data_IF_913374396800
#
_entry.id   IF_913374396800
#
_cell.length_a   1.000
_cell.length_b   1.000
_cell.length_c   1.000
_cell.angle_alpha   90.00
_cell.angle_beta   90.00
_cell.angle_gamma   90.00
#
_symmetry.space_group_name_H-M   'P 1'
#
loop_
_entity.id
_entity.type
_entity.pdbx_description
1 polymer ?
#
# COMPACT_ATOMS: atom_id res chain seq x y z
N UNK A 1 14.37 4.18 3.68
CA UNK A 1 14.52 5.27 3.98
C UNK A 1 14.43 6.20 2.09
N UNK A 2 15.43 5.61 1.31
CA UNK A 2 15.18 5.74 0.01
C UNK A 2 14.74 6.04 -0.69
N UNK A 3 13.12 4.64 -0.83
CA UNK A 3 12.56 5.11 -1.85
C UNK A 3 11.27 6.65 -1.78
N UNK A 4 11.37 7.17 -0.35
CA UNK A 4 10.57 8.31 0.12
C UNK A 4 11.99 8.99 -1.14
N UNK A 5 12.89 9.24 -0.64
CA UNK A 5 13.31 10.51 -1.37
C UNK A 5 13.59 10.79 -2.58
N UNK A 6 13.34 9.10 -3.15
CA UNK A 6 13.40 9.12 -4.73
C UNK A 6 11.79 9.57 -5.22
N UNK A 7 10.91 9.06 -4.71
CA UNK A 7 9.73 9.51 -5.11
C UNK A 7 9.46 11.25 -4.97
N UNK A 8 10.12 11.61 -3.89
CA UNK A 8 10.10 13.23 -3.18
C UNK A 8 10.56 13.97 -4.50
N UNK A 9 11.88 13.49 -5.13
CA UNK A 9 12.47 14.19 -6.02
C UNK A 9 11.79 13.86 -7.50
N UNK A 10 10.89 12.85 -7.44
CA UNK A 10 10.33 12.95 -9.11
C UNK A 10 8.82 13.50 -9.09
N UNK A 11 8.52 13.93 -7.62
CA UNK A 11 7.24 14.87 -7.25
C UNK A 11 7.90 16.09 -7.59
N UNK A 12 8.69 16.58 -8.00
CA UNK A 12 9.05 17.84 -7.57
C UNK A 12 9.86 18.25 -9.51
N UNK A 13 9.88 16.95 -9.85
CA UNK A 13 10.44 17.56 -11.58
C UNK A 13 9.67 16.96 -12.21
N UNK A 14 7.94 16.20 -12.17
CA UNK A 14 6.97 16.38 -13.01
C UNK A 14 6.42 15.39 -12.29
N UNK A 15 4.97 14.45 -13.46
CA UNK A 15 4.29 13.40 -12.82
C UNK A 15 4.95 12.37 -12.69
N UNK A 16 4.12 11.36 -11.84
CA UNK A 16 5.17 10.45 -11.57
C UNK A 16 4.51 9.19 -12.37
N UNK A 17 5.69 8.71 -13.01
CA UNK A 17 5.96 7.15 -13.88
C UNK A 17 5.63 6.05 -12.75
N UNK A 18 4.41 5.59 -12.51
CA UNK A 18 4.36 4.51 -11.88
C UNK A 18 5.17 3.51 -12.19
N UNK A 19 4.92 2.96 -13.25
CA UNK A 19 5.96 1.64 -13.13
C UNK A 19 7.32 1.88 -13.13
N UNK A 20 7.94 3.35 -13.24
CA UNK A 20 9.52 3.46 -12.69
C UNK A 20 9.28 2.67 -11.22
N UNK A 21 8.22 3.86 -10.45
CA UNK A 21 8.10 3.98 -9.16
C UNK A 21 8.00 2.77 -8.23
N UNK A 22 7.20 1.76 -9.37
CA UNK A 22 7.12 -0.13 -8.94
C UNK A 22 8.09 -0.68 -8.79
N UNK A 23 8.55 -0.39 -10.04
CA UNK A 23 10.23 -1.21 -10.12
C UNK A 23 11.56 -0.74 -9.44
N UNK A 24 11.20 0.26 -8.90
CA UNK A 24 12.11 1.37 -7.93
C UNK A 24 11.86 0.75 -6.65
N UNK A 25 10.62 0.74 -6.34
CA UNK A 25 10.47 0.21 -4.81
C UNK A 25 11.27 -1.74 -4.91
N UNK A 26 10.19 -2.38 -6.20
CA UNK A 26 9.88 -3.97 -6.13
C UNK A 26 11.27 -4.44 -6.72
N UNK A 27 11.92 -4.13 -7.37
CA UNK A 27 13.18 -4.65 -7.31
C UNK A 27 14.87 -3.89 -7.27
N UNK A 28 14.41 -2.72 -7.06
CA UNK A 28 15.79 -1.93 -6.42
C UNK A 28 15.84 -1.89 -5.30
N UNK A 29 15.36 -2.01 -4.08
CA UNK A 29 14.78 -1.02 -2.77
C UNK A 29 15.30 -2.70 -2.39
N UNK A 30 14.04 -3.90 -2.78
CA UNK A 30 14.26 -4.88 -2.00
C UNK A 30 13.83 -6.21 -2.49
N UNK A 31 14.74 -5.77 -3.67
CA UNK A 31 14.70 -7.16 -4.73
C UNK A 31 15.85 -7.59 -4.31
N UNK A 32 17.05 -7.34 -3.81
CA UNK A 32 18.14 -7.59 -3.52
C UNK A 32 18.13 -8.39 -2.12
N UNK A 33 17.37 -7.71 -1.06
CA UNK A 33 17.09 -8.08 0.42
C UNK A 33 15.84 -9.57 0.15
N UNK A 34 15.28 -10.10 -0.93
CA UNK A 34 13.86 -11.07 -0.70
C UNK A 34 14.75 -12.15 -1.67
N UNK A 35 15.10 -13.10 -0.58
CA UNK A 35 16.59 -14.53 -0.85
C UNK A 35 15.47 -15.34 -1.96
N UNK A 36 14.11 -15.73 -1.80
CA UNK A 36 12.88 -16.67 -2.02
C UNK A 36 12.57 -15.99 -3.52
N UNK A 37 12.61 -17.10 -4.67
CA UNK A 37 11.75 -16.21 -5.74
C UNK A 37 10.39 -15.74 -6.10
N UNK A 38 9.66 -16.59 -5.01
CA UNK A 38 8.39 -16.86 -4.71
C UNK A 38 8.27 -15.10 -4.12
N UNK A 39 8.68 -15.16 -3.04
CA UNK A 39 8.72 -13.67 -2.32
C UNK A 39 8.81 -12.72 -3.35
N UNK A 40 9.86 -12.51 -3.82
CA UNK A 40 10.25 -11.68 -5.08
C UNK A 40 9.24 -11.36 -6.18
N UNK A 41 8.49 -12.33 -6.21
CA UNK A 41 6.96 -12.28 -7.45
C UNK A 41 5.81 -11.62 -6.41
N UNK A 42 5.70 -12.36 -5.18
CA UNK A 42 4.55 -11.79 -4.65
C UNK A 42 4.90 -10.31 -4.23
N UNK A 43 5.92 -9.96 -3.46
CA UNK A 43 6.42 -8.57 -3.55
C UNK A 43 6.23 -7.40 -4.41
N UNK A 44 6.57 -7.75 -6.07
CA UNK A 44 6.28 -7.10 -6.96
C UNK A 44 4.72 -7.43 -7.20
N UNK A 45 3.56 -8.14 -7.31
CA UNK A 45 2.90 -7.69 -6.93
C UNK A 45 1.66 -7.28 -6.09
N UNK A 46 2.36 -6.86 -5.42
CA UNK A 46 1.39 -6.05 -4.03
C UNK A 46 2.14 -4.74 -4.53
N UNK A 47 3.71 -4.62 -5.09
CA UNK A 47 3.62 -2.60 -5.52
C UNK A 47 3.03 -2.51 -6.84
N UNK A 48 2.46 -3.67 -8.07
CA UNK A 48 1.70 -2.91 -9.45
C UNK A 48 0.54 -3.00 -9.07
N UNK A 49 -0.40 -3.58 -7.79
CA UNK A 49 -1.17 -3.52 -7.38
C UNK A 49 -1.58 -1.85 -6.42
N UNK A 50 -0.90 -1.94 -5.40
CA UNK A 50 -1.20 -0.55 -4.60
C UNK A 50 -0.47 0.94 -4.83
N UNK A 51 0.70 0.59 -5.42
CA UNK A 51 1.79 2.03 -5.66
C UNK A 51 1.33 2.50 -6.89
N UNK A 52 -0.01 3.07 -7.29
CA UNK A 52 -0.50 3.27 -8.58
C UNK A 52 -1.65 4.46 -8.16
N UNK A 53 -1.71 5.15 -8.94
CA UNK A 53 -2.60 6.66 -8.83
C UNK A 53 -3.58 6.54 -8.18
N UNK A 54 -4.37 4.88 -8.26
CA UNK A 54 -5.84 4.64 -7.72
C UNK A 54 -5.74 4.91 -6.21
N UNK A 55 -4.58 4.45 -5.40
CA UNK A 55 -4.45 4.50 -3.70
C UNK A 55 -4.62 6.00 -3.57
N UNK A 56 -4.46 7.31 -4.45
CA UNK A 56 -4.97 8.28 -4.30
C UNK A 56 -6.38 9.19 -4.36
N UNK A 57 -6.93 8.22 -4.49
CA UNK A 57 -8.49 8.55 -5.25
C UNK A 57 -9.54 8.20 -3.54
N UNK A 58 -10.31 9.62 -3.78
CA UNK A 58 -10.76 9.91 -2.53
C UNK A 58 -11.32 8.36 -2.14
N UNK A 59 -12.16 7.76 -3.03
CA UNK A 59 -13.24 6.68 -2.38
C UNK A 59 -12.01 5.15 -2.26
N UNK A 60 -10.74 5.00 -2.21
CA UNK A 60 -10.28 4.01 -2.26
C UNK A 60 -10.19 3.14 -0.48
N UNK A 61 -10.15 2.27 -0.70
CA UNK A 61 -10.13 1.24 -0.02
C UNK A 61 -8.59 -0.30 -0.01
N UNK A 62 -8.87 -0.47 0.57
CA UNK A 62 -7.96 -1.84 0.75
C UNK A 62 -8.50 -2.97 0.86
N UNK A 63 -9.91 -2.61 1.28
CA UNK A 63 -11.08 -3.58 1.39
C UNK A 63 -11.55 -4.67 0.33
N UNK A 64 -11.42 -5.64 0.24
CA UNK A 64 -12.21 -6.38 -0.79
C UNK A 64 -13.10 -5.96 -0.92
N UNK A 65 -14.00 -5.72 -2.58
CA UNK A 65 -15.38 -5.46 -2.95
C UNK A 65 -16.26 -6.32 -1.99
N UNK A 66 -15.51 -7.44 -2.26
CA UNK A 66 -16.48 -8.79 -1.78
C UNK A 66 -16.17 -9.77 -0.79
N UNK A 67 -15.84 -9.28 0.75
CA UNK A 67 -15.55 -9.65 1.57
C UNK A 67 -16.10 -10.98 2.21
N UNK A 68 -15.94 -12.59 2.32
CA UNK A 68 -15.80 -13.90 2.29
C UNK A 68 -16.62 -13.84 3.75
N UNK A 69 -15.82 -13.15 4.83
CA UNK A 69 -15.95 -13.10 6.56
C UNK A 69 -15.90 -11.31 6.51
N UNK A 70 -17.26 -10.59 7.09
CA UNK A 70 -17.48 -9.53 7.81
C UNK A 70 -16.17 -9.24 8.35
N UNK A 71 -15.41 -7.93 7.46
CA UNK A 71 -14.57 -7.36 8.05
C UNK A 71 -14.63 -6.95 9.83
N UNK A 72 -13.82 -6.80 10.41
CA UNK A 72 -14.39 -6.47 12.66
C UNK A 72 -14.86 -5.08 12.30
N UNK A 73 -15.59 -4.75 12.87
CA UNK A 73 -15.89 -3.43 13.36
C UNK A 73 -16.45 -2.66 11.75
N UNK A 74 -16.85 -3.69 10.98
CA UNK A 74 -17.81 -3.12 9.24
C UNK A 74 -16.23 -1.90 9.39
N UNK A 75 -14.85 -2.21 9.47
CA UNK A 75 -13.41 -1.20 9.44
C UNK A 75 -13.56 -0.95 8.19
N UNK A 76 -13.19 0.47 7.25
CA UNK A 76 -12.63 0.45 6.13
C UNK A 76 -11.18 1.11 6.69
N UNK A 77 -10.30 0.42 5.14
CA UNK A 77 -8.61 0.74 5.70
C UNK A 77 -8.80 1.37 4.32
N UNK A 78 -9.01 3.00 4.56
CA UNK A 78 -8.97 4.07 3.63
C UNK A 78 -7.82 4.31 3.68
N UNK A 79 -7.19 5.54 2.96
CA UNK A 79 -5.92 6.36 2.54
C UNK A 79 -6.58 7.46 2.95
N UNK A 80 -6.61 8.40 4.28
CA UNK A 80 -7.27 10.15 4.13
C UNK A 80 -6.11 11.05 4.09
N UNK A 81 -6.73 11.71 3.03
CA UNK A 81 -5.77 12.88 3.12
C UNK A 81 -5.46 14.16 4.13
N UNK A 82 -5.19 13.58 5.33
CA UNK A 82 -4.59 14.30 6.09
C UNK A 82 -3.42 14.87 5.77
N UNK A 83 -3.46 16.20 6.24
CA UNK A 83 -1.95 17.13 6.29
C UNK A 83 -0.85 16.47 7.46
N UNK A 84 -1.50 16.24 8.64
CA UNK A 84 -0.63 16.42 10.00
C UNK A 84 -0.54 14.92 10.17
N UNK A 85 0.71 14.76 10.74
CA UNK A 85 1.17 13.25 11.12
C UNK A 85 0.63 12.37 12.21
N UNK A 86 -0.48 13.79 13.20
CA UNK A 86 -0.79 13.08 14.09
C UNK A 86 -2.26 12.95 14.24
N UNK A 87 -3.02 13.15 12.95
CA UNK A 87 -4.58 12.86 12.46
C UNK A 87 -4.12 11.16 11.76
N UNK A 88 -3.25 10.92 11.22
CA UNK A 88 -2.72 9.68 10.48
C UNK A 88 -2.24 8.56 12.08
N UNK A 89 -1.69 8.92 12.96
CA UNK A 89 -1.77 8.29 14.12
C UNK A 89 -3.21 7.80 14.49
N UNK A 90 -3.82 9.30 14.84
CA UNK A 90 -5.31 8.85 15.62
C UNK A 90 -6.09 8.37 14.91
N UNK A 91 -5.87 7.88 13.22
CA UNK A 91 -6.83 6.93 12.22
C UNK A 91 -6.03 5.64 12.54
N UNK A 92 -4.60 5.15 12.91
CA UNK A 92 -4.08 4.07 12.86
C UNK A 92 -4.67 3.51 14.17
N UNK A 93 -4.84 4.11 15.47
CA UNK A 93 -5.45 3.71 16.33
C UNK A 93 -6.87 3.28 16.40
N UNK A 94 -7.30 3.83 15.90
CA UNK A 94 -9.13 3.09 15.25
C UNK A 94 -9.25 1.56 14.40
N UNK A 95 -7.53 0.87 14.42
CA UNK A 95 -7.85 -0.18 13.40
C UNK A 95 -8.16 -1.38 14.15
N UNK A 96 -8.60 -2.12 13.76
CA UNK A 96 -9.13 -3.36 14.88
C UNK A 96 -7.83 -4.09 15.29
N UNK A 97 -7.78 -5.06 16.38
CA UNK A 97 -7.09 -5.82 16.92
C UNK A 97 -6.52 -6.93 15.92
N UNK A 98 -7.27 -7.15 15.89
CA UNK A 98 -7.23 -8.49 14.43
C UNK A 98 -7.51 -8.05 13.11
N UNK A 99 -6.61 -7.91 12.33
CA UNK A 99 -7.05 -7.56 10.95
C UNK A 99 -7.37 -8.87 9.67
N UNK A 100 -8.39 -8.55 9.23
CA UNK A 100 -9.08 -9.62 8.19
C UNK A 100 -7.99 -10.13 7.29
N UNK A 101 -7.66 -11.30 7.27
CA UNK A 101 -6.28 -11.82 6.22
C UNK A 101 -6.57 -11.56 4.69
N UNK A 102 -8.19 -11.14 4.50
CA UNK A 102 -8.51 -11.05 3.24
C UNK A 102 -8.19 -9.19 2.51
N UNK A 103 -7.99 -8.45 3.46
CA UNK A 103 -7.00 -7.40 3.26
C UNK A 103 -6.25 -7.39 2.41
N UNK A 104 -5.37 -8.72 2.65
CA UNK A 104 -4.23 -8.84 1.43
C UNK A 104 -4.45 -10.03 1.03
N UNK A 105 -5.75 -10.35 -0.05
CA UNK A 105 -6.30 -11.10 -0.80
C UNK A 105 -5.71 -12.48 -0.26
N UNK A 106 -5.63 -12.87 1.08
CA UNK A 106 -5.42 -14.23 1.40
C UNK A 106 -6.76 -14.83 1.86
N UNK A 107 -7.26 -16.02 2.18
CA UNK A 107 -7.85 -17.10 2.69
C UNK A 107 -8.31 -16.43 3.67
N UNK A 108 -9.52 -16.47 4.57
CA UNK A 108 -9.87 -16.47 5.51
C UNK A 108 -9.60 -17.54 6.52
#
# INVERSE_FOLDING_TARGET
QSCILFLEKHLYNGPISWSTFQYMVAAVQYGGKITDSLDVRLFRIYAEEWLTEKTCEEDYTYNPSEPIFKIPNDFQYQVPSFTEHSYFRKYIETFPEIDSPEIFGLHP
#
